data_IF_674609603559
#
_entry.id   IF_674609603559
#
_cell.length_a   1.000
_cell.length_b   1.000
_cell.length_c   1.000
_cell.angle_alpha   90.00
_cell.angle_beta   90.00
_cell.angle_gamma   90.00
#
_symmetry.space_group_name_H-M   'P 1'
#
loop_
_entity.id
_entity.type
_entity.pdbx_description
1 polymer ?
#
# COMPACT_ATOMS: atom_id res chain seq x y z
N UNK A 1 -24.70 -3.57 21.71
CA UNK A 1 -25.30 -2.29 21.43
C UNK A 1 -23.77 -2.11 20.50
N UNK A 2 -23.65 -1.16 19.26
CA UNK A 2 -23.16 -0.01 18.80
C UNK A 2 -22.79 0.96 19.34
N UNK A 3 -21.43 1.10 20.32
CA UNK A 3 -21.09 2.50 20.10
C UNK A 3 -21.28 3.22 19.01
N UNK A 4 -21.81 4.14 18.41
CA UNK A 4 -21.71 5.20 17.49
C UNK A 4 -20.31 6.01 17.89
N UNK A 5 -19.26 5.71 17.78
CA UNK A 5 -17.24 6.47 18.12
C UNK A 5 -18.38 7.95 17.26
N UNK A 6 -18.58 8.75 17.74
CA UNK A 6 -18.66 10.20 17.54
C UNK A 6 -17.63 10.75 17.57
N UNK A 7 -17.18 11.38 15.93
CA UNK A 7 -16.37 12.43 15.35
C UNK A 7 -16.66 13.55 15.06
N UNK A 8 -15.35 14.08 14.88
CA UNK A 8 -15.61 15.69 14.80
C UNK A 8 -14.13 15.93 13.72
N UNK A 9 -13.90 17.04 13.08
CA UNK A 9 -13.02 17.49 12.10
C UNK A 9 -11.88 18.02 13.07
N UNK A 10 -10.93 17.23 12.27
CA UNK A 10 -9.65 17.47 13.39
C UNK A 10 -8.99 18.86 12.99
N UNK A 11 -8.98 19.73 13.92
CA UNK A 11 -8.57 21.06 13.92
C UNK A 11 -6.98 21.41 13.81
N UNK A 12 -6.12 20.33 13.97
CA UNK A 12 -5.16 20.70 13.08
C UNK A 12 -4.68 19.96 12.53
N UNK A 13 -4.23 20.44 11.12
CA UNK A 13 -3.05 21.56 11.34
C UNK A 13 -4.38 22.89 11.34
N UNK A 14 -4.42 24.07 11.65
CA UNK A 14 -5.17 24.86 11.55
C UNK A 14 -4.65 26.00 10.11
N UNK A 15 -5.24 25.42 9.22
CA UNK A 15 -4.88 25.47 7.52
C UNK A 15 -6.11 26.97 7.19
N UNK A 16 -6.94 26.87 8.03
CA UNK A 16 -7.22 28.07 7.26
C UNK A 16 -6.92 29.58 8.21
N UNK A 17 -6.21 29.51 8.86
CA UNK A 17 -5.71 30.70 9.82
C UNK A 17 -4.17 31.12 8.62
N UNK A 18 -4.30 29.77 7.49
CA UNK A 18 -3.02 30.12 6.58
C UNK A 18 -1.30 29.84 7.00
N UNK A 19 -0.94 29.65 5.97
CA UNK A 19 0.50 29.01 5.76
C UNK A 19 1.19 29.50 6.67
N UNK A 20 1.57 30.24 7.00
CA UNK A 20 2.49 31.32 8.03
C UNK A 20 2.32 30.66 9.25
N UNK A 21 1.15 30.73 9.57
CA UNK A 21 0.33 30.20 10.95
C UNK A 21 0.49 28.71 11.23
N UNK A 22 0.65 27.94 9.63
CA UNK A 22 0.56 26.78 10.54
C UNK A 22 2.42 26.32 10.16
N UNK A 23 3.53 26.66 9.61
CA UNK A 23 3.94 26.45 9.55
C UNK A 23 5.15 26.97 10.76
N UNK A 24 4.42 28.22 11.83
CA UNK A 24 4.56 28.39 13.06
C UNK A 24 4.50 27.61 14.42
N UNK A 25 3.35 26.75 13.95
CA UNK A 25 2.35 25.93 14.94
C UNK A 25 3.29 24.93 14.95
N UNK A 26 3.91 24.10 13.33
CA UNK A 26 4.75 23.31 13.69
C UNK A 26 6.26 23.63 14.17
N UNK A 27 6.67 24.80 14.10
CA UNK A 27 7.94 24.71 15.29
C UNK A 27 7.73 24.46 16.10
N UNK A 28 6.41 25.14 16.73
CA UNK A 28 6.51 24.86 18.44
C UNK A 28 6.47 23.23 18.48
N UNK A 29 5.57 22.73 17.66
CA UNK A 29 5.85 21.26 17.77
C UNK A 29 6.55 20.30 17.56
N UNK A 30 7.38 20.99 16.41
CA UNK A 30 8.86 20.03 16.29
C UNK A 30 9.34 20.10 17.71
N UNK A 31 9.72 21.26 18.41
CA UNK A 31 10.48 21.89 19.14
C UNK A 31 10.07 21.07 20.78
N UNK A 32 8.98 21.08 21.07
CA UNK A 32 7.77 20.17 21.69
C UNK A 32 8.36 18.32 21.84
N UNK A 33 8.24 17.99 20.78
CA UNK A 33 8.34 16.70 20.53
C UNK A 33 9.74 16.18 20.12
N UNK A 34 10.80 17.30 20.14
CA UNK A 34 12.08 17.52 20.33
C UNK A 34 13.21 16.53 19.07
N UNK A 35 11.82 17.00 18.03
CA UNK A 35 12.25 16.61 16.23
C UNK A 35 13.46 17.50 15.50
N UNK A 36 13.21 18.58 15.89
CA UNK A 36 14.28 20.16 15.34
C UNK A 36 13.38 21.13 15.16
N UNK A 37 14.44 22.07 14.72
CA UNK A 37 14.28 23.80 14.31
C UNK A 37 14.17 24.34 13.23
N UNK A 38 13.56 25.40 12.99
CA UNK A 38 14.12 26.15 11.71
C UNK A 38 12.94 25.30 10.43
N UNK A 39 11.67 25.44 11.08
CA UNK A 39 10.95 25.07 9.83
C UNK A 39 10.90 25.64 9.10
N UNK A 40 10.72 25.19 7.15
CA UNK A 40 10.91 25.83 6.16
C UNK A 40 10.16 25.20 4.86
N UNK A 41 9.77 25.55 3.90
CA UNK A 41 8.83 25.07 2.99
C UNK A 41 7.73 24.27 3.41
N UNK A 42 6.87 24.86 4.25
CA UNK A 42 5.54 24.01 4.88
C UNK A 42 4.56 24.36 3.88
N UNK A 43 4.47 23.56 2.85
CA UNK A 43 2.45 23.21 2.49
C UNK A 43 2.07 22.41 2.84
N UNK A 44 0.59 22.71 2.71
CA UNK A 44 -0.35 21.35 3.57
C UNK A 44 -1.32 21.28 2.32
N UNK A 45 -1.79 20.00 2.58
CA UNK A 45 -2.25 19.10 1.76
C UNK A 45 -3.32 18.59 2.15
N UNK A 46 -4.74 18.53 1.55
CA UNK A 46 -6.05 17.96 2.51
C UNK A 46 -6.18 16.63 1.03
N UNK A 47 -5.82 15.65 2.11
CA UNK A 47 -7.06 13.93 1.43
C UNK A 47 -8.55 13.76 1.68
N UNK A 48 -8.72 12.59 1.52
CA UNK A 48 -10.02 12.13 1.54
C UNK A 48 -10.02 11.97 3.32
N UNK A 49 -8.90 11.43 3.46
CA UNK A 49 -9.05 10.42 5.21
C UNK A 49 -7.88 11.70 5.78
N UNK A 50 -7.05 12.19 5.54
CA UNK A 50 -5.62 12.53 6.08
C UNK A 50 -5.41 14.04 5.99
N UNK A 51 -5.12 14.95 6.41
CA UNK A 51 -4.00 15.93 6.32
C UNK A 51 -2.80 15.40 6.26
N UNK A 52 -2.31 16.07 5.39
CA UNK A 52 -0.98 16.32 4.98
C UNK A 52 -0.23 17.32 5.01
N UNK A 53 1.24 17.32 5.75
CA UNK A 53 2.03 18.93 5.84
C UNK A 53 3.13 18.22 5.61
N UNK A 54 3.49 19.25 4.32
CA UNK A 54 5.05 18.53 3.92
C UNK A 54 6.17 20.22 4.13
N UNK A 55 7.08 19.27 5.03
CA UNK A 55 8.65 20.77 5.28
C UNK A 55 10.06 20.26 5.46
N UNK A 56 10.54 20.95 5.40
CA UNK A 56 12.02 20.61 5.85
C UNK A 56 12.45 21.53 7.10
N UNK A 57 13.03 20.97 7.63
CA UNK A 57 13.88 21.40 8.90
C UNK A 57 15.57 21.04 9.31
N UNK A 58 15.67 21.59 10.44
CA UNK A 58 17.22 21.21 11.19
C UNK A 58 17.04 20.38 12.22
N UNK A 59 17.64 19.04 12.34
CA UNK A 59 17.20 18.22 13.53
C UNK A 59 18.24 18.37 14.71
N UNK A 60 17.57 18.91 15.54
CA UNK A 60 18.25 18.84 16.92
C UNK A 60 19.84 18.07 17.01
N UNK A 61 20.43 17.97 17.97
CA UNK A 61 21.75 17.83 18.15
C UNK A 61 21.20 16.10 18.89
N UNK A 62 21.24 15.31 18.19
CA UNK A 62 21.12 13.86 18.94
C UNK A 62 22.11 13.62 20.38
N UNK A 63 21.54 13.62 21.46
CA UNK A 63 22.25 13.29 22.71
C UNK A 63 22.96 11.54 22.45
N UNK A 64 23.24 11.40 21.54
CA UNK A 64 23.41 9.88 21.19
C UNK A 64 25.15 10.03 21.15
N UNK A 65 26.07 9.51 21.93
CA UNK A 65 27.38 9.33 21.61
C UNK A 65 28.03 7.83 20.68
N UNK A 66 27.35 7.14 20.01
CA UNK A 66 27.83 6.38 19.27
C UNK A 66 26.92 6.28 17.66
N UNK A 67 26.03 7.42 17.66
CA UNK A 67 25.78 7.38 16.03
C UNK A 67 26.54 8.65 15.02
N UNK A 68 26.62 8.45 14.20
CA UNK A 68 27.53 9.38 13.28
C UNK A 68 26.79 10.41 13.14
N UNK A 69 27.28 11.66 13.70
CA UNK A 69 27.08 13.13 13.90
C UNK A 69 25.93 13.58 12.67
N UNK A 70 24.64 14.01 13.41
CA UNK A 70 23.59 14.67 12.30
C UNK A 70 24.85 15.71 11.61
N UNK A 71 24.34 15.68 9.97
CA UNK A 71 24.86 16.72 9.13
C UNK A 71 24.02 18.13 9.97
N UNK A 72 24.47 18.95 9.67
CA UNK A 72 23.41 20.23 9.68
C UNK A 72 22.91 20.37 8.59
N UNK A 73 22.48 19.19 7.77
CA UNK A 73 21.99 19.24 6.23
C UNK A 73 20.12 19.31 6.93
N UNK A 74 19.89 20.28 6.36
CA UNK A 74 18.13 20.42 5.86
C UNK A 74 17.64 19.21 5.63
N UNK A 75 16.57 18.50 6.93
CA UNK A 75 15.47 17.26 6.47
C UNK A 75 14.85 17.54 5.65
N UNK A 76 14.21 16.56 4.67
CA UNK A 76 12.50 16.99 4.42
C UNK A 76 11.64 15.72 5.05
N UNK A 77 10.50 16.24 5.89
CA UNK A 77 9.20 15.18 5.90
C UNK A 77 8.25 15.22 5.37
N UNK A 78 7.41 14.56 6.22
CA UNK A 78 5.60 14.78 6.00
C UNK A 78 5.29 14.43 7.47
N UNK A 79 4.45 15.08 8.28
CA UNK A 79 3.39 15.24 9.21
C UNK A 79 2.34 15.09 8.19
N UNK A 80 1.71 13.39 8.87
CA UNK A 80 0.11 12.88 8.71
C UNK A 80 -0.27 13.03 9.76
N UNK A 81 -2.17 13.82 9.78
CA UNK A 81 -3.15 13.56 10.50
C UNK A 81 -4.30 13.06 10.09
N UNK A 82 -4.93 12.26 11.13
CA UNK A 82 -6.61 12.21 10.41
C UNK A 82 -7.47 13.52 10.22
N UNK A 83 -8.05 13.56 8.98
CA UNK A 83 -8.87 14.89 8.88
C UNK A 83 -9.93 14.70 9.70
N UNK A 84 -9.91 13.23 10.63
CA UNK A 84 -11.74 13.23 12.00
C UNK A 84 -11.06 12.50 13.03
N UNK A 85 -11.29 13.04 13.91
CA UNK A 85 -10.45 12.60 15.40
C UNK A 85 -11.85 12.14 15.85
N UNK A 86 -11.73 11.40 17.14
CA UNK A 86 -12.60 10.85 18.04
C UNK A 86 -12.74 12.13 19.12
N UNK A 87 -14.24 12.13 19.29
CA UNK A 87 -14.57 12.64 20.32
C UNK A 87 -14.22 12.21 21.99
N UNK A 88 -13.95 12.89 22.59
CA UNK A 88 -13.73 12.80 23.91
C UNK A 88 -12.75 11.44 24.13
N UNK A 89 -11.78 11.32 23.63
CA UNK A 89 -10.91 10.03 23.57
C UNK A 89 -9.65 10.11 23.85
N UNK A 90 -9.30 10.83 25.26
CA UNK A 90 -7.89 11.26 25.57
C UNK A 90 -6.91 9.86 25.99
N UNK A 91 -7.57 8.93 26.40
CA UNK A 91 -7.25 7.65 27.03
C UNK A 91 -7.67 6.15 25.35
N UNK A 92 -7.68 6.82 24.16
CA UNK A 92 -8.11 6.05 23.15
C UNK A 92 -6.72 6.40 22.52
N UNK A 93 -5.61 4.69 21.85
CA UNK A 93 -5.37 4.73 20.72
C UNK A 93 -5.90 4.55 19.34
N UNK A 94 -5.07 4.92 18.28
CA UNK A 94 -5.92 4.97 17.23
C UNK A 94 -4.79 3.65 16.52
N UNK A 95 -5.73 2.43 16.73
CA UNK A 95 -5.11 1.06 15.98
C UNK A 95 -4.35 1.03 14.44
N UNK A 96 -5.18 2.31 13.96
CA UNK A 96 -4.47 2.08 12.20
C UNK A 96 -3.61 3.09 11.66
N UNK A 97 -3.26 4.28 13.31
CA UNK A 97 -2.19 4.67 12.94
C UNK A 97 -0.55 3.46 13.43
N UNK A 98 -1.32 2.88 15.01
CA UNK A 98 -0.24 1.90 14.96
C UNK A 98 0.15 1.11 14.05
N UNK A 99 -1.37 0.25 12.96
CA UNK A 99 -0.79 -0.51 12.47
C UNK A 99 -0.01 0.35 11.09
N UNK A 100 -0.03 1.54 10.65
CA UNK A 100 0.52 1.93 9.46
C UNK A 100 2.51 2.09 9.86
N UNK A 101 2.21 2.57 11.05
CA UNK A 101 4.00 2.56 11.96
C UNK A 101 4.08 1.30 11.67
N UNK A 102 3.71 0.23 12.32
CA UNK A 102 4.53 -1.39 12.59
C UNK A 102 4.91 -1.75 11.18
N UNK A 103 3.68 -1.65 10.14
CA UNK A 103 4.29 -1.86 8.51
C UNK A 103 5.20 -0.64 8.48
N UNK A 104 5.57 0.42 7.96
CA UNK A 104 6.78 1.03 7.48
C UNK A 104 7.58 0.95 8.54
N UNK A 105 7.64 0.79 9.60
CA UNK A 105 8.82 0.20 10.61
C UNK A 105 9.30 -0.95 10.03
N UNK A 106 8.54 -2.18 10.43
CA UNK A 106 8.87 -3.50 10.02
C UNK A 106 9.58 -3.54 8.05
N UNK A 107 8.63 -3.33 7.86
CA UNK A 107 9.50 -3.31 5.97
C UNK A 107 10.06 -2.01 5.57
N UNK A 108 10.22 -0.56 6.01
CA UNK A 108 11.14 0.38 5.52
C UNK A 108 12.31 0.36 6.27
N UNK A 109 12.79 1.51 5.28
CA UNK A 109 14.26 2.20 5.96
C UNK A 109 13.89 2.46 7.57
N UNK A 110 15.03 1.41 8.49
CA UNK A 110 15.37 1.50 9.83
C UNK A 110 16.60 2.04 9.72
N UNK A 111 16.42 3.69 9.80
CA UNK A 111 17.85 4.62 10.09
C UNK A 111 18.94 4.47 9.08
N UNK A 112 19.89 3.61 9.44
CA UNK A 112 21.19 3.41 8.88
C UNK A 112 21.01 2.37 7.97
N UNK A 113 19.91 1.35 8.29
CA UNK A 113 19.79 0.16 7.62
C UNK A 113 19.02 0.16 6.47
N UNK A 114 19.89 -0.07 5.30
CA UNK A 114 18.70 -0.04 3.81
C UNK A 114 18.14 -1.16 4.12
N UNK A 115 16.57 -0.81 3.59
CA UNK A 115 15.73 -1.97 3.74
C UNK A 115 15.39 -2.32 2.42
N UNK A 116 15.05 -4.01 1.96
CA UNK A 116 14.74 -4.23 0.79
C UNK A 116 13.90 -3.30 -0.25
N UNK A 117 12.70 -2.47 0.31
CA UNK A 117 11.77 -1.72 -0.10
C UNK A 117 12.04 -0.29 0.50
N UNK A 118 11.66 0.43 -1.07
CA UNK A 118 11.67 1.39 -0.77
C UNK A 118 10.72 2.31 -0.32
N UNK A 119 10.26 1.92 1.13
CA UNK A 119 9.40 2.59 2.72
C UNK A 119 9.94 3.83 3.41
N UNK A 120 9.01 4.86 3.33
CA UNK A 120 9.68 5.97 3.41
C UNK A 120 10.13 6.12 5.42
N UNK A 121 11.41 5.95 5.64
CA UNK A 121 11.21 5.81 7.35
C UNK A 121 10.61 6.88 8.29
N UNK A 122 9.88 6.24 9.09
CA UNK A 122 9.61 6.97 10.42
C UNK A 122 10.53 7.00 10.91
N UNK A 123 9.70 8.58 11.26
CA UNK A 123 10.69 9.46 11.93
C UNK A 123 10.04 9.91 13.44
N UNK A 124 8.86 10.48 13.65
CA UNK A 124 8.23 9.88 15.27
C UNK A 124 7.04 9.88 14.48
N UNK A 125 6.57 9.02 16.11
CA UNK A 125 4.62 9.20 15.43
C UNK A 125 3.96 9.15 16.90
N UNK A 126 2.77 9.82 17.00
CA UNK A 126 1.92 9.32 18.33
C UNK A 126 0.49 9.00 18.35
N UNK A 127 0.25 7.48 18.69
CA UNK A 127 -0.80 6.81 18.45
C UNK A 127 -2.06 7.47 18.96
N UNK A 128 -1.88 7.78 20.40
CA UNK A 128 -3.11 8.77 21.37
C UNK A 128 -3.63 10.05 21.16
N UNK A 129 -4.65 10.46 21.76
CA UNK A 129 -5.38 11.23 21.88
C UNK A 129 -4.62 12.30 22.88
N UNK A 130 -3.73 12.00 23.81
CA UNK A 130 -3.12 12.92 24.75
C UNK A 130 -1.93 12.92 24.22
N UNK A 131 -1.98 14.03 23.26
CA UNK A 131 -0.74 15.33 23.01
C UNK A 131 -0.71 16.20 22.39
N UNK A 132 0.39 17.31 22.17
CA UNK A 132 0.54 18.44 22.10
C UNK A 132 -0.70 18.95 21.15
N UNK A 133 -1.28 18.16 20.18
CA UNK A 133 -1.76 18.67 18.63
C UNK A 133 -3.26 17.68 18.71
N UNK A 134 -3.60 17.56 19.83
CA UNK A 134 -4.73 16.50 20.44
C UNK A 134 -5.27 15.45 19.45
N UNK A 135 -4.55 14.64 18.21
CA UNK A 135 -4.88 14.33 17.90
C UNK A 135 -3.53 13.29 17.22
N UNK A 136 -3.66 11.63 16.88
CA UNK A 136 -2.89 10.40 16.20
C UNK A 136 -2.50 11.35 14.91
N UNK A 137 -0.63 11.12 15.03
CA UNK A 137 -0.15 11.42 14.15
C UNK A 137 1.24 10.59 13.34
N UNK A 138 1.60 10.61 12.07
CA UNK A 138 2.70 10.10 11.76
C UNK A 138 4.07 11.41 11.52
N UNK A 139 5.16 11.01 11.33
CA UNK A 139 6.36 11.95 10.67
C UNK A 139 6.80 11.23 10.54
N UNK A 140 7.08 11.29 8.92
CA UNK A 140 8.11 10.34 8.08
C UNK A 140 9.08 11.08 7.26
N UNK A 141 10.23 10.58 6.39
CA UNK A 141 11.02 11.37 5.43
C UNK A 141 10.18 11.40 4.40
N UNK A 142 10.36 12.32 4.13
CA UNK A 142 9.74 13.00 2.29
C UNK A 142 10.65 12.60 1.33
N UNK A 143 9.91 11.38 0.64
CA UNK A 143 10.83 11.33 -0.57
C UNK A 143 11.29 12.17 -1.36
N UNK A 144 12.52 11.59 -2.37
CA UNK A 144 12.99 12.57 -3.27
C UNK A 144 12.33 12.21 -4.41
N UNK A 145 12.43 13.41 -5.56
CA UNK A 145 10.98 13.38 -6.72
C UNK A 145 9.88 13.03 -6.24
N UNK A 146 9.07 13.21 -7.72
CA UNK A 146 7.96 13.12 -7.80
C UNK A 146 7.13 11.78 -7.68
N UNK A 147 5.88 11.71 -7.64
CA UNK A 147 4.64 10.89 -8.01
C UNK A 147 4.77 10.28 -9.38
N UNK A 148 4.69 9.37 -10.06
CA UNK A 148 4.75 8.66 -11.05
C UNK A 148 3.53 9.41 -11.69
N UNK A 149 2.40 9.66 -10.85
CA UNK A 149 1.25 10.88 -11.70
C UNK A 149 1.51 11.74 -12.65
N UNK A 150 2.38 12.68 -11.63
CA UNK A 150 3.42 14.05 -12.01
C UNK A 150 4.24 13.88 -13.26
N UNK A 151 5.07 12.44 -13.28
CA UNK A 151 6.26 12.39 -14.33
C UNK A 151 5.54 11.87 -15.58
N UNK A 152 4.40 11.13 -15.80
CA UNK A 152 3.24 10.77 -16.55
C UNK A 152 3.15 12.31 -17.44
N UNK A 153 2.29 12.86 -16.70
CA UNK A 153 2.57 14.62 -17.21
C UNK A 153 3.29 14.69 -17.89
N UNK A 154 4.50 14.87 -17.52
CA UNK A 154 5.98 15.72 -17.78
C UNK A 154 5.91 14.56 -19.40
N UNK A 155 6.20 13.23 -19.47
CA UNK A 155 6.61 12.45 -20.19
C UNK A 155 5.34 12.66 -22.00
N UNK A 156 4.48 12.96 -20.89
CA UNK A 156 3.11 13.11 -22.24
C UNK A 156 2.91 14.39 -22.79
N UNK A 157 3.97 15.57 -22.05
CA UNK A 157 3.91 16.45 -22.39
C UNK A 157 4.52 17.17 -23.42
N UNK A 158 5.71 15.84 -23.49
CA UNK A 158 7.00 15.91 -24.10
C UNK A 158 6.56 15.41 -26.00
N UNK A 159 5.75 16.10 -26.72
CA UNK A 159 5.26 16.34 -27.99
C UNK A 159 6.49 16.66 -28.94
N UNK A 160 7.75 16.57 -28.76
CA UNK A 160 8.94 17.23 -29.57
C UNK A 160 9.53 16.18 -30.04
N UNK A 161 9.30 15.68 -31.56
CA UNK A 161 10.42 15.02 -32.65
C UNK A 161 11.20 14.22 -32.00
N UNK A 162 11.06 13.31 -31.29
CA UNK A 162 12.45 12.49 -30.48
C UNK A 162 11.42 11.22 -29.80
N UNK A 163 10.77 10.67 -30.04
CA UNK A 163 10.12 9.41 -29.26
C UNK A 163 11.03 8.44 -29.04
N UNK A 164 11.92 8.48 -28.93
CA UNK A 164 13.20 7.49 -28.32
C UNK A 164 12.90 7.73 -26.77
N UNK A 165 13.26 8.90 -26.42
CA UNK A 165 13.55 9.38 -24.98
C UNK A 165 12.27 8.96 -23.91
N UNK A 166 11.07 9.54 -24.30
CA UNK A 166 10.26 9.23 -23.03
C UNK A 166 10.24 7.30 -23.48
N UNK A 167 10.15 6.75 -24.24
CA UNK A 167 10.17 4.97 -24.00
C UNK A 167 11.81 4.92 -23.19
N UNK A 168 12.34 5.53 -23.25
CA UNK A 168 13.43 4.74 -22.37
C UNK A 168 13.57 5.16 -20.46
N UNK A 169 12.91 6.27 -20.32
CA UNK A 169 12.47 6.57 -19.43
C UNK A 169 11.45 5.75 -18.91
N UNK A 170 10.36 5.23 -19.96
CA UNK A 170 9.28 4.29 -19.29
C UNK A 170 9.73 2.92 -19.54
N UNK A 171 10.60 2.47 -19.77
CA UNK A 171 11.19 1.08 -19.86
C UNK A 171 12.22 0.67 -18.61
N UNK A 172 13.00 2.15 -17.65
CA UNK A 172 13.72 1.85 -16.53
C UNK A 172 12.43 2.64 -15.75
N UNK A 173 11.20 2.84 -15.73
CA UNK A 173 10.52 3.09 -14.67
C UNK A 173 9.89 1.40 -14.28
N UNK A 174 9.47 0.59 -15.82
CA UNK A 174 9.07 -0.45 -15.93
C UNK A 174 9.72 -1.76 -15.25
N UNK A 175 11.11 -1.36 -15.39
CA UNK A 175 12.39 -2.38 -14.76
C UNK A 175 12.61 -1.79 -13.50
N UNK A 176 12.44 -1.15 -12.75
CA UNK A 176 12.32 -0.47 -11.19
C UNK A 176 11.44 -0.78 -10.35
N UNK A 177 9.77 -0.72 -11.44
CA UNK A 177 8.81 -1.74 -10.68
C UNK A 177 9.33 -2.87 -10.67
N UNK A 178 9.51 -3.70 -11.49
CA UNK A 178 9.78 -5.24 -11.87
C UNK A 178 10.38 -5.56 -10.43
N UNK A 179 11.56 -4.75 -10.54
CA UNK A 179 12.79 -5.58 -8.72
C UNK A 179 11.83 -4.49 -7.64
N UNK A 180 10.86 -3.66 -7.72
CA UNK A 180 10.48 -3.91 -6.31
C UNK A 180 9.18 -4.91 -6.40
N UNK A 181 8.71 -5.37 -7.00
CA UNK A 181 7.17 -6.27 -7.16
C UNK A 181 8.08 -7.44 -6.73
N UNK A 182 9.16 -8.01 -6.99
CA UNK A 182 10.06 -9.31 -7.09
C UNK A 182 10.53 -9.38 -5.83
N UNK A 183 11.08 -7.90 -4.94
CA UNK A 183 11.50 -7.69 -3.98
C UNK A 183 10.56 -8.12 -2.39
N UNK A 184 9.16 -7.66 -2.99
CA UNK A 184 7.56 -7.86 -2.38
C UNK A 184 7.42 -9.40 -2.27
N UNK A 185 7.74 -10.05 -3.09
CA UNK A 185 7.51 -11.55 -3.14
C UNK A 185 8.45 -12.83 -2.87
N UNK A 186 9.66 -12.13 -2.66
CA UNK A 186 10.66 -12.82 -2.41
C UNK A 186 11.38 -12.59 -1.19
N UNK A 187 11.63 -11.52 -0.84
CA UNK A 187 12.39 -11.33 0.57
C UNK A 187 11.58 -11.21 1.53
N UNK A 188 10.43 -11.80 1.89
CA UNK A 188 10.03 -11.58 3.08
C UNK A 188 9.19 -13.16 3.24
N UNK A 189 9.04 -13.93 4.16
CA UNK A 189 8.62 -15.27 4.90
C UNK A 189 7.49 -14.26 5.75
N UNK A 190 6.61 -15.40 5.31
CA UNK A 190 5.44 -15.16 6.33
C UNK A 190 4.72 -16.45 7.10
N UNK A 191 4.57 -17.19 7.88
CA UNK A 191 3.92 -18.13 8.68
C UNK A 191 2.18 -18.51 8.91
N UNK A 192 1.94 -16.75 8.07
CA UNK A 192 -0.02 -16.88 7.87
C UNK A 192 -0.15 -15.76 6.32
N UNK A 193 -1.54 -15.96 6.66
CA UNK A 193 -2.22 -14.71 5.35
C UNK A 193 -2.66 -13.86 7.03
N UNK A 194 -3.41 -12.55 5.99
CA UNK A 194 -3.93 -12.23 6.74
C UNK A 194 -3.89 -10.49 7.00
N UNK A 195 -4.82 -9.76 7.89
CA UNK A 195 -4.16 -8.53 8.53
C UNK A 195 -3.02 -8.35 9.11
N UNK A 196 -2.12 -7.66 8.50
CA UNK A 196 -0.99 -6.70 9.38
C UNK A 196 -1.19 -5.97 10.14
N UNK A 197 -0.97 -6.58 12.02
CA UNK A 197 -1.58 -5.56 13.26
C UNK A 197 0.01 -5.72 13.91
N UNK A 198 0.09 -4.26 14.59
CA UNK A 198 0.79 -4.14 15.58
C UNK A 198 0.93 -5.20 16.71
N UNK A 199 2.45 -5.05 17.03
CA UNK A 199 2.76 -5.74 18.38
C UNK A 199 1.59 -5.43 19.68
N UNK A 200 1.00 -6.24 20.30
CA UNK A 200 0.08 -5.82 21.90
C UNK A 200 1.01 -5.07 22.69
N UNK A 201 2.63 -5.16 22.43
CA UNK A 201 3.02 -4.21 23.13
C UNK A 201 3.92 -3.11 22.74
N UNK A 202 3.36 -3.11 21.55
CA UNK A 202 4.17 -1.88 20.85
C UNK A 202 3.33 -0.30 21.52
N UNK A 203 4.43 0.65 21.94
CA UNK A 203 4.06 1.52 22.62
C UNK A 203 3.24 2.34 21.84
N UNK A 204 2.63 3.61 22.53
CA UNK A 204 1.31 4.02 22.44
C UNK A 204 2.00 5.45 21.36
N UNK A 205 3.44 6.06 21.79
CA UNK A 205 4.29 6.91 20.96
C UNK A 205 5.65 6.13 20.95
N UNK A 206 6.20 7.17 20.32
CA UNK A 206 7.37 7.20 20.55
C UNK A 206 8.32 8.14 19.29
N UNK A 207 9.54 8.76 20.13
CA UNK A 207 10.24 9.97 19.71
C UNK A 207 11.72 9.34 19.50
N UNK A 208 12.04 10.11 18.52
CA UNK A 208 13.74 9.73 18.06
C UNK A 208 13.65 8.16 17.51
N UNK A 209 15.37 7.94 16.87
CA UNK A 209 15.39 6.80 16.51
C UNK A 209 15.89 5.60 17.64
N UNK A 210 14.89 5.51 18.94
CA UNK A 210 15.21 4.71 19.55
C UNK A 210 15.00 3.17 18.45
N UNK A 211 15.92 2.22 18.59
CA UNK A 211 15.51 0.91 18.22
C UNK A 211 15.00 0.18 18.85
N UNK A 212 13.55 0.59 18.81
CA UNK A 212 12.20 -0.16 19.44
C UNK A 212 12.29 -1.29 18.10
N UNK A 213 12.36 -2.85 18.78
CA UNK A 213 12.23 -3.33 17.85
C UNK A 213 10.57 -3.39 17.61
N UNK A 214 9.70 -3.20 17.00
CA UNK A 214 8.37 -3.28 16.47
C UNK A 214 8.06 -4.39 15.60
N UNK A 215 8.20 -5.36 15.95
CA UNK A 215 7.76 -6.23 15.59
C UNK A 215 6.27 -6.14 15.69
N UNK A 216 5.67 -6.74 13.94
CA UNK A 216 4.34 -6.94 13.33
C UNK A 216 3.62 -8.43 13.35
N UNK A 217 2.38 -8.73 13.44
CA UNK A 217 1.86 -9.88 13.77
C UNK A 217 0.78 -9.73 12.53
N UNK A 218 0.65 -11.29 12.28
CA UNK A 218 -0.57 -11.65 10.66
C UNK A 218 -1.73 -12.14 11.70
N UNK A 219 -2.86 -11.67 11.79
CA UNK A 219 -3.62 -11.79 11.95
C UNK A 219 -4.58 -12.23 10.67
N UNK A 220 -5.51 -13.54 11.02
CA UNK A 220 -6.57 -13.71 10.17
C UNK A 220 -7.44 -12.61 9.47
N UNK A 221 -8.31 -12.24 8.70
CA UNK A 221 -9.00 -11.27 7.78
C UNK A 221 -10.61 -11.44 8.54
N UNK A 222 -11.13 -10.49 8.90
CA UNK A 222 -12.18 -10.68 9.54
C UNK A 222 -13.40 -10.11 7.96
N UNK A 223 -14.10 -10.66 8.52
CA UNK A 223 -15.40 -10.94 7.35
C UNK A 223 -16.80 -10.90 8.36
N UNK A 224 -17.19 -9.34 8.41
CA UNK A 224 -17.94 -8.92 9.59
C UNK A 224 -17.75 -8.78 10.69
N UNK A 225 -17.94 -9.60 11.01
CA UNK A 225 -17.22 -9.91 12.84
C UNK A 225 -16.80 -11.20 12.70
N UNK A 226 -16.89 -11.95 11.90
CA UNK A 226 -16.28 -13.30 11.87
C UNK A 226 -14.66 -13.04 11.55
N UNK A 227 -13.97 -13.49 12.54
CA UNK A 227 -12.35 -13.39 12.21
C UNK A 227 -12.31 -15.10 12.00
N UNK A 228 -11.31 -15.00 10.72
CA UNK A 228 -11.06 -16.33 9.91
C UNK A 228 -9.89 -16.60 10.44
N UNK A 229 -9.28 -17.88 10.25
CA UNK A 229 -8.06 -18.39 10.40
C UNK A 229 -7.15 -17.86 9.30
N UNK A 230 -5.96 -17.49 9.61
CA UNK A 230 -4.86 -17.62 8.62
C UNK A 230 -3.75 -18.40 7.79
N UNK A 231 -4.21 -19.97 7.99
CA UNK A 231 -3.25 -20.72 8.02
C UNK A 231 -2.92 -20.89 6.66
N UNK A 232 -1.45 -21.40 6.51
CA UNK A 232 -0.65 -21.29 4.91
C UNK A 232 -1.16 -22.35 4.08
N UNK A 233 -2.85 -22.61 4.02
CA UNK A 233 -3.62 -23.48 3.16
C UNK A 233 -4.41 -22.22 2.04
N UNK A 234 -3.87 -21.78 1.23
CA UNK A 234 -5.08 -20.45 0.41
C UNK A 234 -6.04 -21.37 -0.01
N UNK A 235 -6.43 -22.47 -0.14
CA UNK A 235 -8.19 -23.04 -0.73
C UNK A 235 -9.16 -23.14 0.46
N UNK A 236 -8.17 -23.30 2.08
CA UNK A 236 -8.63 -23.30 3.51
C UNK A 236 -9.17 -22.38 4.04
N UNK A 237 -8.58 -20.95 3.63
CA UNK A 237 -8.22 -19.56 3.76
C UNK A 237 -9.57 -18.73 2.71
N UNK A 238 -9.75 -19.34 1.72
CA UNK A 238 -10.42 -18.82 1.01
C UNK A 238 -12.10 -19.66 0.88
N UNK A 239 -12.24 -20.64 1.46
CA UNK A 239 -13.40 -21.40 2.04
C UNK A 239 -14.27 -20.85 3.15
N UNK A 240 -13.02 -20.90 4.16
CA UNK A 240 -13.43 -20.03 5.30
C UNK A 240 -13.84 -18.78 5.23
N UNK A 241 -13.26 -17.66 4.78
CA UNK A 241 -13.73 -16.59 3.90
C UNK A 241 -15.45 -16.74 3.26
N UNK A 242 -15.73 -17.37 2.04
CA UNK A 242 -16.59 -17.44 1.71
C UNK A 242 -17.77 -17.80 2.80
N UNK A 243 -17.53 -19.17 3.59
CA UNK A 243 -18.27 -19.48 4.72
C UNK A 243 -18.86 -18.49 5.91
N UNK A 244 -17.56 -17.64 6.12
CA UNK A 244 -18.08 -16.46 6.91
C UNK A 244 -18.76 -15.38 5.92
N UNK A 245 -18.60 -14.85 4.68
CA UNK A 245 -19.71 -14.44 4.22
C UNK A 245 -20.73 -14.84 3.71
N UNK A 246 -21.13 -16.07 3.95
CA UNK A 246 -22.51 -16.65 3.95
C UNK A 246 -23.19 -16.61 5.16
N UNK A 247 -22.33 -16.82 6.01
CA UNK A 247 -23.08 -16.33 7.57
C UNK A 247 -23.37 -14.53 7.73
N UNK A 248 -22.82 -14.25 7.87
CA UNK A 248 -22.89 -12.32 7.46
C UNK A 248 -23.89 -11.79 6.32
N UNK A 249 -24.29 -12.82 5.57
CA UNK A 249 -25.25 -12.27 4.61
C UNK A 249 -26.65 -13.20 4.39
N UNK A 250 -26.64 -14.37 5.06
CA UNK A 250 -27.27 -15.17 6.19
C UNK A 250 -29.16 -14.45 6.38
N UNK A 251 -30.05 -15.24 6.38
CA UNK A 251 -31.38 -15.14 6.68
C UNK A 251 -31.48 -14.60 7.93
N UNK A 252 -31.64 -13.08 8.52
CA UNK A 252 -31.53 -12.22 9.71
C UNK A 252 -30.54 -11.13 10.04
N UNK A 253 -29.59 -11.26 8.37
CA UNK A 253 -28.45 -9.87 8.96
C UNK A 253 -29.19 -8.66 7.97
N UNK A 254 -30.18 -8.57 7.77
CA UNK A 254 -30.77 -7.92 6.72
C UNK A 254 -30.08 -7.25 5.42
N UNK A 255 -29.42 -8.04 5.11
CA UNK A 255 -28.90 -8.07 3.60
C UNK A 255 -29.82 -8.58 2.87
N UNK A 256 -29.90 -8.48 1.30
CA UNK A 256 -31.00 -8.45 0.38
C UNK A 256 -31.04 -10.16 -0.20
N UNK A 257 -31.48 -10.82 -0.26
CA UNK A 257 -32.16 -11.89 -1.15
C UNK A 257 -30.78 -12.01 -1.98
N UNK A 258 -30.46 -11.09 -2.66
CA UNK A 258 -29.54 -11.13 -3.99
C UNK A 258 -28.08 -11.18 -3.60
N UNK A 259 -27.69 -10.58 -2.69
CA UNK A 259 -26.46 -10.63 -2.21
C UNK A 259 -25.79 -12.08 -1.63
N UNK A 260 -27.29 -12.54 -0.69
CA UNK A 260 -27.16 -14.12 -0.53
C UNK A 260 -26.59 -14.82 -1.59
N UNK A 261 -27.57 -14.73 -2.56
CA UNK A 261 -27.70 -15.90 -3.70
C UNK A 261 -25.79 -15.55 -4.25
N UNK A 262 -25.20 -14.47 -4.37
CA UNK A 262 -23.99 -14.27 -5.26
C UNK A 262 -23.09 -14.96 -4.66
N UNK A 263 -23.13 -15.19 -2.96
CA UNK A 263 -22.45 -15.77 -2.14
C UNK A 263 -22.12 -16.88 -2.12
N UNK A 264 -23.60 -17.46 -2.28
CA UNK A 264 -23.90 -19.27 -2.61
C UNK A 264 -23.32 -19.59 -4.24
N UNK A 265 -22.97 -18.63 -5.12
CA UNK A 265 -22.36 -19.16 -6.29
C UNK A 265 -21.19 -19.01 -6.40
N UNK A 266 -20.80 -18.12 -5.85
CA UNK A 266 -19.51 -18.19 -5.29
C UNK A 266 -18.94 -18.82 -4.81
N UNK A 267 -19.39 -20.09 -3.80
CA UNK A 267 -19.11 -21.47 -3.10
C UNK A 267 -18.97 -22.22 -4.09
N UNK A 268 -19.92 -22.30 -5.09
CA UNK A 268 -20.43 -23.13 -5.96
C UNK A 268 -19.33 -23.30 -6.98
N UNK A 269 -18.50 -22.13 -7.47
CA UNK A 269 -17.77 -21.98 -8.29
C UNK A 269 -16.48 -22.40 -7.66
N UNK A 270 -15.99 -21.98 -6.58
CA UNK A 270 -14.60 -22.51 -5.41
C UNK A 270 -14.57 -23.65 -5.34
N UNK A 271 -15.56 -24.59 -5.00
CA UNK A 271 -15.92 -26.26 -5.02
C UNK A 271 -15.68 -26.89 -6.14
N UNK A 272 -16.15 -26.38 -7.50
CA UNK A 272 -15.79 -26.65 -9.16
C UNK A 272 -14.36 -26.95 -8.87
N UNK A 273 -13.78 -25.23 -8.78
CA UNK A 273 -12.34 -25.24 -8.71
C UNK A 273 -11.38 -26.30 -8.23
N UNK A 274 -12.13 -26.49 -6.94
CA UNK A 274 -11.18 -27.09 -5.73
C UNK A 274 -11.18 -29.21 -6.15
N UNK A 275 -12.69 -29.52 -6.86
CA UNK A 275 -12.42 -31.06 -7.70
C UNK A 275 -12.06 -30.88 -8.49
N UNK A 276 -11.27 -29.68 -9.22
CA UNK A 276 -11.03 -30.30 -10.56
C UNK A 276 -10.03 -30.12 -10.47
N UNK A 277 -9.05 -29.67 -9.25
CA UNK A 277 -7.49 -29.48 -9.00
C UNK A 277 -6.89 -28.03 -9.71
N UNK A 278 -7.87 -27.28 -10.30
CA UNK A 278 -7.70 -25.90 -10.63
C UNK A 278 -6.91 -24.96 -9.46
N UNK A 279 -7.18 -25.40 -8.34
CA UNK A 279 -6.19 -24.30 -7.21
C UNK A 279 -5.24 -24.70 -6.90
N UNK A 280 -4.71 -26.51 -7.26
CA UNK A 280 -3.24 -26.65 -6.73
C UNK A 280 -2.98 -26.04 -7.84
N UNK A 281 -2.82 -25.88 -9.04
CA UNK A 281 -1.89 -25.09 -10.48
C UNK A 281 -0.92 -23.91 -9.73
N UNK A 282 -1.78 -23.15 -8.20
CA UNK A 282 -1.59 -21.98 -8.28
C UNK A 282 -0.74 -22.05 -6.94
N UNK A 283 0.58 -20.77 -6.86
CA UNK A 283 1.33 -21.07 -5.46
C UNK A 283 0.52 -20.31 -4.60
N UNK A 284 0.47 -20.62 -3.48
CA UNK A 284 -0.27 -20.24 -1.60
C UNK A 284 0.99 -19.77 -1.50
N UNK A 285 2.04 -19.04 -1.50
CA UNK A 285 3.07 -18.64 -1.09
C UNK A 285 2.75 -17.26 -0.92
N UNK A 286 2.47 -17.21 1.17
CA UNK A 286 2.35 -15.87 1.65
C UNK A 286 2.89 -14.76 1.32
N UNK A 287 2.46 -13.77 0.57
CA UNK A 287 2.90 -12.63 -0.62
C UNK A 287 2.48 -11.42 0.42
N UNK A 288 3.37 -10.49 0.84
CA UNK A 288 3.56 -9.25 1.14
C UNK A 288 2.34 -8.38 0.11
N UNK A 289 1.33 -7.66 0.48
CA UNK A 289 0.69 -6.62 -0.60
C UNK A 289 -0.21 -5.35 -0.55
N UNK A 290 0.28 -4.79 -1.83
CA UNK A 290 0.02 -2.91 -1.23
C UNK A 290 -1.33 -3.26 -2.00
N UNK A 291 -2.34 -2.34 -1.56
CA UNK A 291 -3.81 -2.38 -1.97
C UNK A 291 -3.78 -1.65 -2.71
N UNK A 292 -3.23 -0.19 -2.68
CA UNK A 292 -3.40 0.81 -3.94
C UNK A 292 -1.97 1.37 -4.29
N UNK A 293 -1.49 -0.03 -4.58
CA UNK A 293 -0.22 -0.08 -5.89
C UNK A 293 -0.83 0.81 -7.21
N UNK A 294 -0.45 2.23 -7.39
CA UNK A 294 -1.00 3.18 -8.01
C UNK A 294 0.43 4.63 -8.53
N UNK A 295 0.23 5.03 -9.65
CA UNK A 295 0.91 6.00 -10.20
C UNK A 295 1.57 7.26 -8.72
N UNK A 296 0.22 7.11 -8.13
CA UNK A 296 0.21 8.33 -7.50
C UNK A 296 0.94 7.83 -6.26
N UNK A 297 0.88 6.96 -6.23
CA UNK A 297 1.87 6.41 -4.38
C UNK A 297 3.11 5.46 -4.82
N UNK A 298 3.54 5.85 -6.02
CA UNK A 298 5.02 5.27 -6.67
C UNK A 298 5.93 6.79 -7.11
N UNK A 299 7.06 6.65 -6.12
CA UNK A 299 7.90 8.09 -6.16
C UNK A 299 9.35 7.64 -6.76
N UNK A 300 9.46 8.72 -7.98
CA UNK A 300 10.48 8.41 -8.91
C UNK A 300 11.45 9.78 -8.58
N UNK A 301 12.42 9.98 -8.46
CA UNK A 301 13.79 10.90 -9.12
C UNK A 301 14.26 10.33 -10.05
N UNK A 302 15.04 11.54 -10.75
CA UNK A 302 15.53 11.83 -11.81
C UNK A 302 17.65 11.96 -12.16
N UNK A 303 17.97 11.14 -11.31
CA UNK A 303 19.05 11.16 -10.82
C UNK A 303 20.46 11.58 -11.94
N UNK A 304 20.99 12.98 -12.21
CA UNK A 304 21.68 12.92 -13.05
C UNK A 304 22.96 12.21 -12.89
N UNK A 305 23.53 11.69 -14.10
CA UNK A 305 24.64 10.49 -14.10
C UNK A 305 25.76 12.19 -14.69
N UNK A 306 26.19 12.65 -13.78
CA UNK A 306 27.32 13.35 -13.92
C UNK A 306 26.97 14.33 -14.89
N UNK A 307 27.45 15.80 -14.74
CA UNK A 307 27.67 16.83 -15.21
C UNK A 307 28.53 16.86 -16.41
N UNK A 308 27.69 16.64 -17.47
CA UNK A 308 28.32 17.30 -19.11
C UNK A 308 28.11 16.21 -20.28
N UNK A 309 27.21 14.72 -20.03
CA UNK A 309 27.18 13.95 -20.95
C UNK A 309 25.91 13.08 -20.49
N UNK A 310 24.13 13.21 -20.49
CA UNK A 310 23.29 12.85 -20.18
C UNK A 310 22.01 13.15 -19.23
N UNK A 311 20.81 12.92 -19.47
CA UNK A 311 19.62 13.17 -18.83
C UNK A 311 19.76 11.53 -17.55
N UNK A 312 19.69 11.91 -16.75
CA UNK A 312 18.95 11.41 -15.48
C UNK A 312 18.65 9.80 -15.82
N UNK A 313 19.19 9.14 -14.76
CA UNK A 313 18.13 7.85 -14.67
C UNK A 313 17.06 7.97 -14.24
N UNK A 314 15.84 7.63 -14.12
CA UNK A 314 14.53 7.41 -13.95
C UNK A 314 15.19 5.93 -12.37
N UNK A 315 14.55 6.28 -11.09
CA UNK A 315 15.12 5.75 -9.83
C UNK A 315 13.93 5.56 -9.20
N UNK A 316 13.53 4.87 -8.34
CA UNK A 316 12.46 4.34 -7.52
C UNK A 316 12.63 4.92 -5.97
N UNK A 317 12.58 6.03 -5.46
CA UNK A 317 12.59 6.50 -4.79
C UNK A 317 11.48 6.09 -3.26
N UNK A 318 10.37 5.81 -3.36
CA UNK A 318 9.47 5.40 -2.51
C UNK A 318 8.52 4.74 -3.37
N UNK A 319 8.13 4.11 -2.18
CA UNK A 319 6.63 2.98 -2.46
C UNK A 319 5.91 3.68 -1.26
N UNK A 320 4.44 4.75 -1.29
CA UNK A 320 3.56 5.31 -0.22
C UNK A 320 2.72 5.19 0.14
N UNK A 321 1.82 5.10 0.94
CA UNK A 321 0.17 4.69 1.18
C UNK A 321 -0.02 3.33 1.41
N UNK A 322 1.11 2.51 2.17
CA UNK A 322 0.74 1.66 2.62
C UNK A 322 -0.27 1.31 3.64
N UNK A 323 -1.17 1.85 3.68
CA UNK A 323 -2.42 1.83 4.36
C UNK A 323 -3.24 0.61 4.10
N UNK A 324 -3.82 -0.27 5.19
CA UNK A 324 -4.01 -1.67 4.66
C UNK A 324 -3.31 -2.68 3.98
N UNK A 325 -2.01 -2.81 3.92
CA UNK A 325 -1.12 -3.89 3.78
C UNK A 325 -1.43 -4.90 4.48
N UNK A 326 -1.70 -6.26 3.47
CA UNK A 326 -1.98 -7.42 3.88
C UNK A 326 -1.08 -8.37 3.46
N UNK A 327 -1.07 -9.43 3.76
CA UNK A 327 -0.28 -10.88 3.60
C UNK A 327 -1.07 -12.19 2.70
N UNK A 328 -1.32 -11.84 1.77
CA UNK A 328 -2.52 -12.98 0.94
C UNK A 328 -1.63 -13.85 -0.04
N UNK A 329 -2.07 -14.68 -0.57
CA UNK A 329 -2.06 -15.57 -1.37
C UNK A 329 -1.23 -15.13 -2.76
N UNK A 330 0.18 -15.41 -3.13
CA UNK A 330 0.56 -15.11 -3.90
C UNK A 330 -0.15 -15.20 -5.75
N UNK A 331 -1.21 -15.65 -5.90
CA UNK A 331 -1.77 -15.52 -6.86
C UNK A 331 -2.85 -14.43 -6.75
N UNK A 332 -3.42 -14.07 -5.62
CA UNK A 332 -4.16 -12.33 -5.33
C UNK A 332 -2.88 -11.26 -5.55
N UNK A 333 -1.71 -11.25 -5.11
CA UNK A 333 -1.29 -10.03 -5.53
C UNK A 333 -0.18 -9.74 -6.58
N UNK A 334 -0.69 -11.24 -7.77
CA UNK A 334 -0.03 -11.00 -9.21
C UNK A 334 -1.00 -9.99 -9.97
N UNK A 335 -1.65 -9.40 -9.46
CA UNK A 335 -2.45 -7.78 -10.50
C UNK A 335 -1.45 -7.80 -11.71
N UNK A 336 -1.50 -7.69 -12.92
CA UNK A 336 -0.29 -6.90 -13.59
C UNK A 336 -0.61 -5.32 -13.15
N UNK A 337 0.71 -4.59 -13.39
CA UNK A 337 0.27 -2.99 -13.07
C UNK A 337 -0.04 -2.71 -14.69
N UNK A 338 -1.06 -2.83 -14.93
CA UNK A 338 -1.47 -2.22 -16.28
C UNK A 338 -1.15 -0.61 -16.66
N UNK A 339 -1.45 -0.12 -15.67
CA UNK A 339 -0.75 1.47 -15.70
C UNK A 339 0.28 1.79 -15.99
N UNK A 340 1.68 0.81 -16.35
CA UNK A 340 2.70 1.00 -16.50
C UNK A 340 2.43 0.95 -18.04
N UNK A 341 1.93 0.45 -18.61
CA UNK A 341 1.72 0.23 -20.36
C UNK A 341 0.64 1.12 -20.75
N UNK A 342 -0.34 1.29 -20.40
CA UNK A 342 -1.71 1.49 -20.58
C UNK A 342 -2.63 2.16 -19.87
N UNK A 343 -1.41 3.68 -19.71
CA UNK A 343 -1.76 4.88 -19.25
C UNK A 343 -1.84 6.02 -20.16
N UNK A 344 -2.67 7.11 -20.64
CA UNK A 344 -3.05 7.63 -21.37
C UNK A 344 -2.87 7.72 -22.92
N UNK A 345 -3.87 6.56 -23.28
CA UNK A 345 -3.73 6.22 -24.69
C UNK A 345 -2.28 6.27 -25.19
N UNK A 346 -0.88 6.01 -25.14
CA UNK A 346 -0.23 5.76 -25.68
C UNK A 346 -0.12 4.56 -26.72
N UNK A 347 0.68 4.76 -28.11
CA UNK A 347 0.93 4.25 -29.08
C UNK A 347 0.38 2.86 -28.49
N UNK A 348 0.36 1.37 -29.80
CA UNK A 348 -0.50 0.53 -29.27
C UNK A 348 1.12 -0.30 -28.92
N UNK A 349 1.65 -0.10 -29.99
CA UNK A 349 3.38 -0.37 -30.37
C UNK A 349 4.09 -0.09 -29.08
N UNK A 350 4.69 1.38 -28.29
CA UNK A 350 4.93 1.67 -27.39
C UNK A 350 4.29 0.50 -25.61
N UNK A 351 2.80 0.50 -25.80
CA UNK A 351 2.60 -0.57 -24.97
C UNK A 351 2.97 -1.62 -24.89
N UNK A 352 3.05 -2.31 -25.98
CA UNK A 352 3.33 -3.68 -25.99
C UNK A 352 4.53 -3.49 -25.71
N UNK A 353 5.75 -2.87 -26.38
CA UNK A 353 7.27 -2.57 -25.79
C UNK A 353 7.70 -2.91 -24.74
N UNK A 354 7.01 -1.63 -23.81
CA UNK A 354 6.61 -1.41 -22.05
C UNK A 354 6.57 -2.86 -21.71
N UNK A 355 5.21 -3.26 -21.86
CA UNK A 355 4.61 -4.54 -21.54
C UNK A 355 5.46 -5.65 -21.43
N UNK A 356 6.35 -5.93 -22.57
CA UNK A 356 6.83 -7.22 -22.87
C UNK A 356 8.70 -7.17 -21.98
N UNK A 357 8.66 -5.81 -22.13
CA UNK A 357 10.05 -5.37 -21.19
C UNK A 357 10.06 -5.45 -19.61
N UNK A 358 8.78 -5.44 -19.15
CA UNK A 358 8.45 -5.54 -17.94
C UNK A 358 8.32 -7.35 -17.54
N UNK A 359 7.23 -7.60 -18.38
CA UNK A 359 7.16 -9.02 -18.21
C UNK A 359 8.52 -9.60 -18.41
N UNK A 360 9.33 -9.70 -19.30
CA UNK A 360 10.63 -10.04 -19.57
C UNK A 360 11.22 -9.64 -18.60
N UNK A 361 11.54 -8.94 -17.15
CA UNK A 361 12.43 -8.57 -15.95
C UNK A 361 11.82 -9.21 -15.31
N UNK A 362 10.29 -9.42 -14.97
CA UNK A 362 9.65 -10.29 -13.88
C UNK A 362 10.18 -11.51 -14.34
N UNK A 363 9.58 -12.39 -15.23
CA UNK A 363 10.32 -13.78 -15.58
C UNK A 363 12.22 -14.02 -15.25
N UNK A 364 12.62 -12.89 -15.13
CA UNK A 364 13.65 -13.17 -15.12
C UNK A 364 14.12 -13.84 -13.23
N UNK A 365 13.34 -12.20 -12.75
CA UNK A 365 13.63 -12.62 -11.08
C UNK A 365 12.18 -13.17 -10.57
N UNK A 366 11.50 -13.49 -11.32
CA UNK A 366 10.30 -14.31 -10.97
C UNK A 366 9.45 -15.17 -11.60
N UNK A 367 10.40 -16.71 -12.10
CA UNK A 367 9.29 -16.77 -13.57
C UNK A 367 8.05 -17.77 -12.96
N UNK A 368 7.51 -17.44 -13.68
CA UNK A 368 5.75 -17.77 -14.11
C UNK A 368 4.83 -16.92 -13.85
N UNK A 369 5.45 -15.80 -13.14
CA UNK A 369 5.15 -14.72 -13.04
C UNK A 369 3.71 -14.26 -14.26
N UNK A 370 4.08 -14.01 -15.04
CA UNK A 370 3.41 -13.76 -16.29
C UNK A 370 2.46 -14.51 -16.05
N UNK A 371 2.52 -15.98 -16.65
CA UNK A 371 1.51 -16.85 -16.80
C UNK A 371 -0.04 -16.99 -15.69
N UNK A 372 1.13 -16.42 -13.74
CA UNK A 372 -0.35 -16.19 -12.91
C UNK A 372 -0.93 -14.77 -12.77
N UNK A 373 -0.08 -14.07 -13.69
CA UNK A 373 -0.24 -12.39 -13.98
C UNK A 373 -1.83 -12.35 -14.94
N UNK A 374 -1.22 -12.64 -16.04
CA UNK A 374 -2.45 -12.52 -17.31
C UNK A 374 -3.55 -14.02 -17.93
N UNK A 375 -3.06 -14.99 -16.85
CA UNK A 375 -3.55 -16.29 -17.40
C UNK A 375 -4.50 -16.46 -17.10
N UNK A 376 -5.84 -16.67 -18.56
CA UNK A 376 -7.66 -16.80 -18.21
C UNK A 376 -7.80 -17.22 -16.69
N UNK A 377 -7.48 -18.96 -16.51
CA UNK A 377 -7.64 -19.52 -15.28
C UNK A 377 -6.90 -18.79 -13.82
N UNK A 378 -6.14 -18.10 -14.04
CA UNK A 378 -5.10 -17.50 -13.06
C UNK A 378 -5.81 -15.93 -12.65
N UNK A 379 -6.88 -15.41 -13.69
CA UNK A 379 -7.62 -14.15 -13.72
C UNK A 379 -8.86 -14.46 -12.43
N UNK A 380 -9.32 -15.96 -13.01
CA UNK A 380 -10.82 -16.15 -12.64
C UNK A 380 -10.57 -16.40 -10.96
N UNK A 381 -9.48 -17.23 -10.66
CA UNK A 381 -8.91 -17.56 -9.39
C UNK A 381 -8.53 -16.71 -8.74
N UNK A 382 -7.83 -15.65 -8.85
CA UNK A 382 -7.88 -14.33 -7.92
C UNK A 382 -9.01 -13.49 -7.97
N UNK A 383 -10.35 -13.68 -9.17
CA UNK A 383 -11.51 -12.91 -8.70
C UNK A 383 -12.17 -13.66 -7.92
N UNK A 384 -12.11 -14.98 -7.85
CA UNK A 384 -12.83 -15.55 -6.58
C UNK A 384 -12.15 -14.92 -5.26
N UNK A 385 -10.91 -15.01 -4.90
CA UNK A 385 -10.28 -15.35 -3.93
C UNK A 385 -10.47 -13.71 -3.28
N UNK A 386 -11.03 -12.76 -4.40
CA UNK A 386 -11.16 -11.01 -3.93
C UNK A 386 -12.59 -11.27 -3.92
N UNK A 387 -13.60 -11.68 -4.16
CA UNK A 387 -14.77 -12.07 -3.73
C UNK A 387 -15.30 -12.51 -2.31
N UNK A 388 -14.08 -13.50 -2.09
CA UNK A 388 -14.15 -14.36 -0.81
C UNK A 388 -13.99 -13.32 -0.11
N UNK A 389 -13.07 -12.86 -0.05
CA UNK A 389 -12.52 -11.35 0.93
C UNK A 389 -13.06 -10.67 1.33
N UNK A 390 -13.70 -9.41 -0.39
CA UNK A 390 -14.93 -8.73 0.44
C UNK A 390 -16.31 -8.33 -0.21
N UNK A 391 -16.20 -10.19 -0.73
CA UNK A 391 -18.19 -9.79 -0.78
C UNK A 391 -18.06 -9.66 -2.16
N UNK A 392 -19.17 -10.55 -2.99
CA UNK A 392 -19.69 -10.28 -4.28
C UNK A 392 -19.78 -8.93 -4.70
N UNK A 393 -20.87 -7.73 -3.76
CA UNK A 393 -20.84 -6.24 -3.76
C UNK A 393 -19.67 -5.56 -3.54
N UNK A 394 -18.14 -6.27 -3.70
CA UNK A 394 -16.90 -5.30 -3.98
C UNK A 394 -16.97 -5.02 -5.45
N UNK A 395 -17.14 -3.52 -5.29
CA UNK A 395 -17.46 -2.88 -6.61
C UNK A 395 -15.97 -1.82 -6.82
N UNK A 396 -14.56 -2.25 -6.48
CA UNK A 396 -13.39 -1.97 -6.69
C UNK A 396 -13.00 -3.30 -7.18
N UNK A 397 -13.46 -3.29 -8.38
CA UNK A 397 -13.01 -4.97 -8.93
C UNK A 397 -12.16 -4.58 -9.61
N UNK A 398 -10.74 -5.38 -9.76
CA UNK A 398 -9.00 -4.96 -10.06
C UNK A 398 -8.96 -5.29 -11.23
N UNK A 399 -9.85 -6.70 -11.70
CA UNK A 399 -9.61 -7.19 -12.96
C UNK A 399 -10.73 -8.19 -13.68
N UNK A 400 -11.97 -8.67 -12.62
CA UNK A 400 -13.76 -8.84 -13.32
C UNK A 400 -14.43 -8.17 -12.33
N UNK A 401 -15.67 -8.21 -12.76
CA UNK A 401 -16.67 -7.70 -11.76
C UNK A 401 -17.30 -9.02 -11.83
N UNK A 402 -18.56 -9.35 -10.48
CA UNK A 402 -18.56 -10.49 -10.05
C UNK A 402 -19.54 -11.19 -11.42
N UNK A 403 -20.05 -10.35 -11.91
CA UNK A 403 -21.16 -10.75 -13.57
C UNK A 403 -20.27 -11.26 -14.29
N UNK A 404 -18.90 -10.71 -14.49
CA UNK A 404 -17.92 -11.06 -15.39
C UNK A 404 -17.17 -12.04 -15.19
N UNK A 405 -16.87 -12.54 -13.59
CA UNK A 405 -16.27 -13.84 -13.46
C UNK A 405 -17.58 -14.82 -13.22
N UNK A 406 -18.86 -14.50 -13.20
CA UNK A 406 -19.39 -15.66 -13.41
C UNK A 406 -19.89 -16.64 -15.15
N UNK A 407 -19.46 -14.97 -16.39
CA UNK A 407 -19.65 -15.22 -17.78
C UNK A 407 -18.03 -16.21 -17.96
N UNK A 408 -17.21 -15.64 -17.19
CA UNK A 408 -15.36 -15.91 -17.70
C UNK A 408 -15.84 -17.43 -17.48
N UNK A 409 -16.05 -17.87 -15.89
CA UNK A 409 -16.46 -19.38 -15.61
C UNK A 409 -17.12 -20.34 -16.61
N UNK A 410 -18.24 -19.70 -16.83
CA UNK A 410 -19.58 -20.09 -17.42
C UNK A 410 -18.68 -20.57 -19.29
N UNK A 411 -18.12 -19.76 -19.30
CA UNK A 411 -17.07 -19.83 -20.59
C UNK A 411 -15.61 -20.57 -21.06
N UNK A 412 -15.22 -20.85 -19.44
CA UNK A 412 -14.64 -21.55 -19.44
C UNK A 412 -14.82 -23.11 -20.29
N UNK A 413 -15.90 -23.38 -19.55
CA UNK A 413 -17.17 -24.91 -19.57
C UNK A 413 -16.08 -26.13 -19.49
N UNK A 414 -17.20 -27.46 -18.93
CA UNK A 414 -16.62 -28.23 -18.30
C UNK A 414 -15.72 -28.93 -19.27
N UNK A 415 -15.38 -28.82 -20.78
CA UNK A 415 -14.73 -29.61 -21.61
C UNK A 415 -12.97 -29.35 -21.70
N UNK A 416 -12.98 -27.74 -21.52
CA UNK A 416 -11.37 -27.33 -21.65
C UNK A 416 -10.42 -27.75 -20.70
N UNK A 417 -11.17 -27.91 -19.02
CA UNK A 417 -10.65 -28.63 -18.20
C UNK A 417 -10.13 -30.09 -18.40
N UNK A 418 -10.16 -30.50 -19.18
CA UNK A 418 -9.80 -32.46 -19.31
C UNK A 418 -8.70 -32.52 -20.26
#
# INVERSE_FOLDING_TARGET
>A
MSHHTTTKINPFPPISSGIKYVAATIELFCADIGLGHNIQNCEAREGKNNTVIMFSYIPFKSSDPDHPRPSYTRQHCILRTRKRILIDSLNATCEATQRIVAVMHTYGEKGPYPSPLPIPAILAYDGTYDNMIRCPYIIQRKAAGNDLEKWNEVLDVSGSTTGLYDLKDRLSIAEEMAKFIACMENKFQFGAYGVLINDPDMLGNTMGFLEEDIEMRISGPFVGRVQVSGKLQHADLIESLINAQGETTGKGSGCSSAEYQDVVKLGEIFERMRDTGLLDRFSGVATLWHPDLYPRNVVFDCVDVYAGAGIGEMKLTAVIDWDNAMVLPRIMTRKPPKWLWAYNDLPAEQNRVIREHFYTCMERLVPGYREEAEGREARVVRAVYVYALWGPGYRYHSELSFRGLLREWDGMGVGEMF
#
